data_IF_031933601696
#
_entry.id   IF_031933601696
#
_cell.length_a   1.000
_cell.length_b   1.000
_cell.length_c   1.000
_cell.angle_alpha   90.00
_cell.angle_beta   90.00
_cell.angle_gamma   90.00
#
_symmetry.space_group_name_H-M   'P 1'
#
loop_
_entity.id
_entity.type
_entity.pdbx_description
1 polymer ?
#
# COMPACT_ATOMS: atom_id res chain seq x y z
N UNK A 1 -26.05 -5.85 -26.76
CA UNK A 1 -26.73 -7.32 -26.56
C UNK A 1 -26.11 -8.08 -25.94
N UNK A 2 -24.56 -7.97 -26.34
CA UNK A 2 -23.57 -9.64 -25.60
C UNK A 2 -23.08 -9.32 -23.96
N UNK A 3 -23.12 -7.88 -23.25
CA UNK A 3 -22.87 -7.45 -21.96
C UNK A 3 -23.66 -8.19 -21.10
N UNK A 4 -25.05 -7.86 -21.49
CA UNK A 4 -26.16 -8.34 -20.49
C UNK A 4 -26.45 -9.90 -20.46
N UNK A 5 -25.87 -11.00 -21.58
CA UNK A 5 -25.72 -12.15 -20.92
C UNK A 5 -24.57 -12.55 -19.76
N UNK A 6 -23.33 -12.27 -19.69
CA UNK A 6 -22.45 -11.79 -19.46
C UNK A 6 -22.81 -11.80 -17.44
N UNK A 7 -23.53 -10.72 -17.33
CA UNK A 7 -24.22 -9.96 -15.59
C UNK A 7 -24.72 -11.55 -15.44
N UNK A 8 -25.78 -11.96 -16.05
CA UNK A 8 -26.82 -13.00 -15.92
C UNK A 8 -26.02 -14.07 -15.45
N UNK A 9 -25.08 -14.57 -16.06
CA UNK A 9 -24.08 -15.61 -15.94
C UNK A 9 -23.58 -15.94 -14.77
N UNK A 10 -23.03 -14.08 -14.28
CA UNK A 10 -21.77 -13.74 -13.09
C UNK A 10 -22.89 -13.84 -11.83
N UNK A 11 -24.22 -13.26 -11.63
CA UNK A 11 -25.30 -13.37 -10.74
C UNK A 11 -25.54 -14.87 -10.23
N UNK A 12 -25.48 -15.45 -11.39
CA UNK A 12 -26.07 -17.25 -11.28
C UNK A 12 -24.45 -17.77 -10.91
N UNK A 13 -24.05 -17.86 -11.26
CA UNK A 13 -22.22 -18.35 -10.44
C UNK A 13 -22.38 -17.81 -9.54
N UNK A 14 -22.75 -16.36 -8.50
CA UNK A 14 -22.92 -16.23 -7.70
C UNK A 14 -23.50 -16.92 -6.79
N UNK A 15 -24.55 -16.93 -7.18
CA UNK A 15 -25.65 -17.90 -6.41
C UNK A 15 -25.57 -19.26 -5.95
N UNK A 16 -25.01 -19.72 -7.27
CA UNK A 16 -24.23 -21.06 -7.55
C UNK A 16 -23.13 -21.16 -5.81
N UNK A 17 -22.40 -20.36 -5.46
CA UNK A 17 -21.02 -20.42 -4.92
C UNK A 17 -21.55 -19.88 -3.18
N UNK A 18 -22.70 -18.69 -3.03
CA UNK A 18 -22.92 -18.39 -2.40
C UNK A 18 -23.96 -19.37 -1.32
N UNK A 19 -24.99 -19.94 -2.36
CA UNK A 19 -26.51 -20.57 -1.36
C UNK A 19 -26.45 -20.35 -0.45
N UNK A 20 -27.09 -19.53 -0.17
CA UNK A 20 -27.51 -19.02 1.27
C UNK A 20 -26.68 -18.97 2.38
N UNK A 21 -25.83 -19.35 2.49
CA UNK A 21 -24.39 -19.59 3.18
C UNK A 21 -24.30 -17.90 3.89
N UNK A 22 -24.00 -18.15 5.09
CA UNK A 22 -23.19 -16.93 5.50
C UNK A 22 -22.12 -16.61 5.24
N UNK A 23 -21.71 -15.53 4.86
CA UNK A 23 -20.41 -14.49 4.04
C UNK A 23 -19.91 -13.35 4.61
N UNK A 24 -18.81 -13.36 4.72
CA UNK A 24 -17.84 -12.17 5.06
C UNK A 24 -17.20 -11.54 3.73
N UNK A 25 -18.11 -10.58 2.66
CA UNK A 25 -17.85 -9.76 1.83
C UNK A 25 -16.82 -8.49 2.17
N UNK A 26 -15.35 -8.37 1.99
CA UNK A 26 -14.78 -7.35 1.93
C UNK A 26 -14.82 -6.66 0.81
N UNK A 27 -15.41 -5.40 1.04
CA UNK A 27 -15.04 -4.74 -0.75
C UNK A 27 -14.05 -3.50 -0.35
N UNK A 28 -12.93 -3.98 -0.93
CA UNK A 28 -12.02 -2.53 -0.47
C UNK A 28 -11.88 -1.66 -1.70
N UNK A 29 -11.08 -0.07 -1.08
CA UNK A 29 -11.29 1.03 -1.86
C UNK A 29 -12.18 1.19 -2.50
N UNK A 30 -13.53 1.11 -1.78
CA UNK A 30 -14.29 1.73 -3.32
C UNK A 30 -14.78 3.26 -3.12
N UNK A 31 -14.79 3.71 -4.00
CA UNK A 31 -15.17 5.32 -4.90
C UNK A 31 -16.06 5.40 -5.89
N UNK A 32 -17.11 4.66 -6.39
CA UNK A 32 -17.99 4.83 -6.87
C UNK A 32 -19.64 5.86 -6.13
N UNK A 33 -20.00 6.98 -6.23
CA UNK A 33 -20.55 7.37 -5.54
C UNK A 33 -22.13 7.79 -6.06
N UNK A 34 -22.74 6.73 -7.05
CA UNK A 34 -23.43 6.35 -8.06
C UNK A 34 -24.43 5.32 -6.93
N UNK A 35 -25.69 6.57 -5.85
CA UNK A 35 -26.22 5.60 -5.18
C UNK A 35 -27.40 4.37 -5.99
N UNK A 36 -27.50 4.67 -7.25
CA UNK A 36 -28.28 3.85 -7.83
C UNK A 36 -28.26 2.97 -8.37
N UNK A 37 -26.67 2.50 -8.44
CA UNK A 37 -25.78 1.59 -8.80
C UNK A 37 -25.78 0.47 -7.50
N UNK A 38 -25.95 1.16 -6.29
CA UNK A 38 -25.61 0.22 -5.07
C UNK A 38 -26.61 0.14 -4.34
N UNK A 39 -27.93 1.06 -4.39
CA UNK A 39 -29.43 0.79 -3.85
C UNK A 39 -30.24 -0.34 -5.18
N UNK A 40 -30.20 -0.17 -6.14
CA UNK A 40 -31.07 -0.66 -7.40
C UNK A 40 -30.00 -1.99 -8.17
N UNK A 41 -28.79 -2.07 -7.73
CA UNK A 41 -28.26 -3.36 -8.85
C UNK A 41 -27.54 -4.17 -7.43
N UNK A 42 -26.64 -3.86 -7.10
CA UNK A 42 -25.27 -4.52 -5.71
C UNK A 42 -26.26 -4.84 -4.74
N UNK A 43 -26.79 -4.26 -3.93
CA UNK A 43 -27.30 -4.31 -2.70
C UNK A 43 -28.61 -5.21 -2.82
N UNK A 44 -29.53 -5.75 -3.67
CA UNK A 44 -30.30 -6.87 -3.88
C UNK A 44 -29.77 -7.95 -4.24
N UNK A 45 -28.99 -7.77 -5.29
CA UNK A 45 -28.27 -9.25 -5.56
C UNK A 45 -27.85 -9.98 -4.19
N UNK A 46 -26.83 -9.04 -3.22
CA UNK A 46 -25.70 -9.26 -2.20
C UNK A 46 -27.02 -9.75 -1.39
N UNK A 47 -28.00 -9.50 -1.44
CA UNK A 47 -29.54 -10.04 0.00
C UNK A 47 -29.54 -10.96 -0.75
N UNK A 48 -29.81 -11.29 -1.66
CA UNK A 48 -30.65 -12.31 -2.60
C UNK A 48 -30.04 -13.79 -2.47
N UNK A 49 -28.61 -13.57 -2.21
CA UNK A 49 -27.65 -14.73 -2.15
C UNK A 49 -27.49 -14.81 -1.21
N UNK A 50 -27.13 -14.46 -0.06
CA UNK A 50 -26.52 -14.62 1.68
C UNK A 50 -27.77 -14.98 2.11
N UNK A 51 -26.54 -16.13 3.29
CA UNK A 51 -27.63 -16.43 4.01
C UNK A 51 -27.36 -15.47 5.91
N UNK A 52 -28.77 -15.58 6.31
CA UNK A 52 -28.61 -15.02 7.55
C UNK A 52 -27.29 -14.89 8.14
N UNK A 53 -26.84 -14.04 9.02
CA UNK A 53 -25.56 -13.45 9.57
C UNK A 53 -24.92 -13.20 8.53
N UNK A 54 -24.72 -13.10 7.43
CA UNK A 54 -23.69 -12.40 6.36
C UNK A 54 -23.46 -10.83 6.25
N UNK A 55 -22.24 -10.58 6.19
CA UNK A 55 -21.68 -9.34 6.24
C UNK A 55 -21.02 -8.32 5.51
N UNK A 56 -21.35 -7.33 5.20
CA UNK A 56 -20.39 -6.94 4.09
C UNK A 56 -19.66 -5.62 4.67
N UNK A 57 -18.08 -5.53 4.54
CA UNK A 57 -17.34 -4.73 5.09
C UNK A 57 -16.76 -3.28 3.96
N UNK A 58 -16.87 -2.52 3.79
CA UNK A 58 -16.20 -1.43 2.61
C UNK A 58 -15.43 -0.24 3.22
N UNK A 59 -14.49 -0.80 2.70
CA UNK A 59 -13.41 0.66 3.01
C UNK A 59 -13.83 1.35 1.98
N UNK A 60 -13.33 2.81 2.47
CA UNK A 60 -13.52 4.33 1.25
C UNK A 60 -12.73 4.90 2.28
N UNK A 61 -12.25 6.10 0.77
CA UNK A 61 -12.19 7.23 1.43
C UNK A 61 -13.08 8.41 1.31
N UNK A 62 -14.23 8.02 0.69
CA UNK A 62 -15.33 8.84 0.77
C UNK A 62 -16.21 8.86 1.70
N UNK A 63 -16.60 10.05 2.40
CA UNK A 63 -17.90 10.08 3.47
C UNK A 63 -19.08 9.83 2.62
N UNK A 64 -18.85 10.32 1.36
CA UNK A 64 -20.13 10.10 0.69
C UNK A 64 -20.42 8.29 0.36
N UNK A 65 -19.44 8.28 -0.23
CA UNK A 65 -19.84 6.39 -0.53
C UNK A 65 -19.94 5.50 0.82
N UNK A 66 -19.37 6.03 2.53
CA UNK A 66 -19.88 5.54 3.06
C UNK A 66 -21.35 5.47 3.92
N UNK A 67 -21.71 7.25 3.34
CA UNK A 67 -23.11 7.48 3.25
C UNK A 67 -23.99 6.71 2.73
N UNK A 68 -23.77 6.15 1.40
CA UNK A 68 -24.62 5.32 0.68
C UNK A 68 -24.65 4.59 0.94
N UNK A 69 -23.49 3.64 0.97
CA UNK A 69 -23.51 1.96 1.18
C UNK A 69 -24.04 0.93 2.64
N UNK A 70 -23.79 2.43 3.73
CA UNK A 70 -23.58 1.75 4.94
C UNK A 70 -25.18 1.63 5.73
N UNK A 71 -25.48 0.30 6.71
CA UNK A 71 -26.87 -0.05 7.11
C UNK A 71 -26.04 -0.21 8.47
N UNK A 72 -25.26 0.90 8.90
CA UNK A 72 -24.87 0.94 10.12
C UNK A 72 -23.74 2.07 10.35
N UNK A 73 -24.17 2.71 11.59
CA UNK A 73 -23.27 4.22 12.15
C UNK A 73 -21.57 3.54 10.93
N UNK A 74 -21.14 4.55 9.77
CA UNK A 74 -19.67 4.24 9.40
C UNK A 74 -18.61 4.48 10.86
N UNK A 75 -17.97 3.56 10.54
CA UNK A 75 -16.23 3.64 11.37
C UNK A 75 -15.34 4.36 10.97
N UNK A 76 -15.09 5.49 11.26
CA UNK A 76 -14.29 6.70 10.48
C UNK A 76 -12.81 6.21 11.18
N UNK A 77 -12.37 6.34 10.54
CA UNK A 77 -10.72 5.58 10.95
C UNK A 77 -10.11 6.97 11.60
N UNK A 78 -9.39 6.92 12.89
CA UNK A 78 -8.53 8.36 13.58
C UNK A 78 -7.47 8.31 13.41
N UNK A 79 -6.93 8.65 13.63
CA UNK A 79 -5.15 9.51 13.44
C UNK A 79 -4.56 8.57 14.86
N UNK A 80 -3.44 7.84 14.22
CA UNK A 80 -2.87 7.32 15.91
C UNK A 80 -2.56 8.25 16.73
N UNK A 81 -2.47 7.54 17.79
CA UNK A 81 -1.87 8.60 19.18
C UNK A 81 -0.05 9.21 18.99
N UNK A 82 0.15 9.73 20.00
CA UNK A 82 1.58 10.27 19.82
C UNK A 82 2.28 9.25 19.78
N UNK A 83 1.70 8.03 21.26
CA UNK A 83 2.66 6.98 21.10
C UNK A 83 2.96 6.28 20.38
N UNK A 84 1.56 5.80 19.62
CA UNK A 84 1.94 5.13 18.55
C UNK A 84 2.49 4.90 17.20
N UNK A 85 2.10 6.46 17.04
CA UNK A 85 3.03 7.12 16.20
C UNK A 85 4.27 6.98 16.44
N UNK A 86 5.30 7.20 17.45
CA UNK A 86 6.48 6.95 17.76
C UNK A 86 6.91 6.23 17.55
N UNK A 87 5.95 4.48 18.06
CA UNK A 87 6.56 3.18 18.27
C UNK A 87 6.34 2.75 16.97
N UNK A 88 5.78 3.42 15.93
CA UNK A 88 5.74 3.08 14.34
C UNK A 88 6.91 3.43 13.60
N UNK A 89 7.04 4.78 13.77
CA UNK A 89 8.21 5.10 13.22
C UNK A 89 9.30 4.71 13.84
N UNK A 90 9.43 4.64 15.10
CA UNK A 90 11.11 4.40 15.94
C UNK A 90 11.26 2.82 15.42
N UNK A 91 10.02 1.49 15.18
CA UNK A 91 10.65 0.44 14.71
C UNK A 91 11.13 0.32 12.94
N UNK A 92 10.58 1.47 12.24
CA UNK A 92 11.16 1.70 11.14
C UNK A 92 12.72 2.65 10.56
N UNK A 93 12.25 3.49 11.61
CA UNK A 93 13.65 4.33 11.93
C UNK A 93 14.67 3.39 12.08
N UNK A 94 14.95 2.84 13.55
CA UNK A 94 16.21 2.62 14.35
C UNK A 94 15.92 1.24 14.29
N UNK A 95 16.17 0.57 13.43
CA UNK A 95 16.67 -1.00 13.51
C UNK A 95 17.76 -1.56 14.19
N UNK A 96 17.32 -2.39 14.85
CA UNK A 96 18.12 -3.15 16.62
C UNK A 96 19.27 -2.33 16.77
N UNK A 97 20.12 -1.87 16.37
CA UNK A 97 21.49 -1.73 16.18
C UNK A 97 21.62 -0.47 16.35
N UNK A 98 21.10 0.38 16.62
CA UNK A 98 21.57 1.84 16.97
C UNK A 98 20.91 2.31 18.83
N UNK A 99 22.47 2.55 18.71
CA UNK A 99 22.49 3.00 20.42
C UNK A 99 21.78 4.71 20.94
N UNK A 100 20.41 4.22 21.69
CA UNK A 100 19.77 5.80 21.62
C UNK A 100 20.41 6.80 21.77
N UNK A 101 20.62 7.55 20.66
CA UNK A 101 21.07 9.15 20.41
C UNK A 101 19.73 9.64 21.48
N UNK A 102 20.06 10.08 22.56
CA UNK A 102 19.30 11.32 22.81
C UNK A 102 18.99 12.27 21.89
N UNK A 103 19.91 12.90 20.82
CA UNK A 103 19.63 13.87 19.95
C UNK A 103 19.25 13.56 18.78
N UNK A 104 19.32 12.26 18.38
CA UNK A 104 18.12 11.55 17.24
C UNK A 104 16.39 11.24 17.93
N UNK A 105 16.65 10.88 18.98
CA UNK A 105 15.05 10.45 19.68
C UNK A 105 14.33 11.84 19.60
N UNK A 106 14.94 13.21 20.05
CA UNK A 106 14.53 14.01 19.92
C UNK A 106 14.05 14.87 18.94
N UNK A 107 14.93 15.09 17.83
CA UNK A 107 14.60 15.15 16.25
C UNK A 107 13.71 14.28 15.81
N UNK A 108 13.67 13.21 16.28
CA UNK A 108 12.23 11.88 15.69
C UNK A 108 11.31 12.20 15.91
N UNK A 109 10.72 12.55 17.19
CA UNK A 109 9.25 13.29 18.27
C UNK A 109 9.31 14.30 17.07
N UNK A 110 10.04 15.10 16.84
CA UNK A 110 9.35 16.72 16.14
C UNK A 110 9.04 15.78 14.59
N UNK A 111 9.83 15.18 13.72
CA UNK A 111 9.48 14.55 12.51
C UNK A 111 8.12 13.79 12.82
N UNK A 112 7.93 13.16 13.99
CA UNK A 112 6.71 12.28 14.22
C UNK A 112 5.65 13.49 14.15
N UNK A 113 6.10 14.42 14.60
CA UNK A 113 4.69 15.27 15.31
C UNK A 113 4.03 15.94 13.56
N UNK A 114 5.53 16.01 13.16
CA UNK A 114 5.13 16.63 11.29
C UNK A 114 3.99 15.54 10.60
N UNK A 115 4.11 14.23 11.20
CA UNK A 115 3.62 13.35 10.20
C UNK A 115 1.88 13.35 10.87
N UNK A 116 1.77 14.20 11.80
CA UNK A 116 0.15 13.95 11.87
C UNK A 116 -0.70 12.93 12.15
N UNK A 117 0.08 11.76 12.36
CA UNK A 117 -0.59 10.79 13.21
C UNK A 117 -0.82 9.49 11.85
N UNK A 118 -0.39 9.74 10.76
CA UNK A 118 -0.78 9.53 9.45
C UNK A 118 0.44 8.33 8.94
N UNK A 119 -0.65 6.43 9.33
CA UNK A 119 0.42 5.66 9.65
C UNK A 119 1.81 5.34 8.18
N UNK A 120 1.20 5.77 6.77
CA UNK A 120 1.84 5.97 6.03
C UNK A 120 2.81 7.23 5.93
N UNK A 121 2.65 8.01 5.98
CA UNK A 121 3.36 9.49 6.77
C UNK A 121 4.65 8.73 7.45
N UNK A 122 3.99 7.98 9.25
CA UNK A 122 5.46 7.67 9.68
C UNK A 122 6.51 6.55 9.03
N UNK A 123 5.56 5.66 8.78
CA UNK A 123 6.39 3.83 7.83
C UNK A 123 7.36 4.79 6.89
N UNK A 124 6.79 5.99 6.05
CA UNK A 124 7.97 6.58 4.90
C UNK A 124 9.51 7.09 5.34
N UNK A 125 9.08 8.01 6.61
CA UNK A 125 9.44 9.25 7.14
C UNK A 125 10.73 8.12 7.94
N UNK A 126 10.37 7.10 8.54
CA UNK A 126 10.99 6.45 9.48
C UNK A 126 11.64 5.54 8.22
N UNK A 127 11.00 5.04 7.38
CA UNK A 127 12.00 4.27 6.23
C UNK A 127 12.89 5.20 5.50
N UNK A 128 13.12 6.53 5.43
CA UNK A 128 13.83 7.45 5.13
C UNK A 128 15.63 7.38 5.77
N UNK A 129 14.71 7.81 7.40
CA UNK A 129 15.81 8.04 8.52
C UNK A 129 16.57 6.90 8.53
N UNK A 130 16.05 5.38 8.20
CA UNK A 130 16.66 4.47 8.85
C UNK A 130 17.93 4.65 7.90
N UNK A 131 18.12 5.14 6.58
CA UNK A 131 19.46 5.34 6.02
C UNK A 131 20.41 6.06 6.41
N UNK A 132 20.08 7.11 7.77
CA UNK A 132 21.15 8.62 8.11
C UNK A 132 21.34 8.06 9.62
N UNK A 133 22.75 8.37 9.75
CA UNK A 133 23.41 8.05 10.63
C UNK A 133 23.20 9.18 11.59
N UNK A 134 24.17 10.20 10.73
CA UNK A 134 24.50 11.39 11.59
C UNK A 134 22.95 12.61 12.46
N UNK A 135 23.12 13.04 12.89
CA UNK A 135 22.67 14.02 13.76
C UNK A 135 22.13 15.43 13.01
N UNK A 136 23.41 16.09 12.13
CA UNK A 136 22.94 16.75 10.89
C UNK A 136 21.98 16.34 9.60
N UNK A 137 22.05 14.98 9.25
CA UNK A 137 21.36 14.66 8.36
C UNK A 137 19.62 14.48 8.96
N UNK A 138 19.65 14.36 9.85
CA UNK A 138 17.99 13.83 10.73
C UNK A 138 17.35 15.13 10.90
N UNK A 139 18.29 16.39 10.89
CA UNK A 139 18.35 17.64 11.25
C UNK A 139 17.38 18.34 9.84
N UNK A 140 18.59 18.01 9.05
CA UNK A 140 18.23 18.94 7.46
C UNK A 140 17.01 18.23 7.01
N UNK A 141 16.57 16.86 7.43
CA UNK A 141 15.46 16.44 7.10
C UNK A 141 14.14 17.30 8.04
N UNK A 142 14.60 17.30 9.16
CA UNK A 142 13.22 17.82 10.03
C UNK A 142 13.28 19.52 9.54
N UNK A 143 13.91 20.38 9.46
CA UNK A 143 14.12 21.89 9.06
C UNK A 143 13.00 21.76 7.20
N UNK A 144 12.92 20.63 6.27
CA UNK A 144 12.18 20.51 5.22
C UNK A 144 10.45 20.71 5.88
N UNK A 145 10.09 21.87 4.98
CA UNK A 145 8.77 22.17 5.18
C UNK A 145 7.73 20.80 4.53
N UNK A 146 7.51 20.11 5.62
CA UNK A 146 6.72 19.10 4.94
C UNK A 146 5.35 19.94 5.97
N UNK A 147 5.43 20.70 6.79
CA UNK A 147 3.96 20.66 7.03
C UNK A 147 3.30 22.21 6.76
N UNK A 148 4.17 23.08 6.07
CA UNK A 148 3.45 24.07 5.32
C UNK A 148 3.24 24.40 4.47
N UNK A 149 2.51 23.23 3.67
CA UNK A 149 2.16 23.41 2.34
C UNK A 149 0.50 23.69 2.87
N UNK A 150 -0.16 24.73 2.13
CA UNK A 150 -1.23 25.78 1.60
C UNK A 150 -2.06 24.43 1.52
N UNK A 151 -2.31 23.05 1.17
CA UNK A 151 -3.57 22.20 1.49
C UNK A 151 -3.75 21.82 2.55
N UNK A 152 -3.26 21.48 3.75
CA UNK A 152 -3.29 20.84 4.84
C UNK A 152 -2.64 20.23 5.78
N UNK A 153 -2.95 19.96 7.22
CA UNK A 153 -2.11 19.29 8.52
C UNK A 153 -1.91 17.49 8.04
N UNK A 154 -2.84 17.26 7.29
CA UNK A 154 -2.47 16.15 6.88
C UNK A 154 -2.65 15.08 5.66
N UNK A 155 -1.97 15.88 4.84
CA UNK A 155 -1.22 15.60 3.53
C UNK A 155 -0.42 14.12 3.39
N UNK A 156 -0.22 13.23 3.40
CA UNK A 156 0.71 12.50 3.08
C UNK A 156 2.09 12.76 1.91
N UNK A 157 1.47 13.48 0.62
CA UNK A 157 2.07 13.79 -0.90
C UNK A 157 3.58 14.61 -0.58
N UNK A 158 3.35 15.80 0.35
CA UNK A 158 4.29 16.46 1.05
C UNK A 158 5.33 15.36 1.40
N UNK A 159 5.29 14.09 2.29
CA UNK A 159 5.97 13.39 2.76
C UNK A 159 6.71 12.40 1.80
N UNK A 160 5.90 11.62 0.98
CA UNK A 160 6.22 10.97 -0.58
C UNK A 160 7.12 11.60 -1.35
N UNK A 161 7.02 12.95 -1.66
CA UNK A 161 7.82 13.85 -2.26
C UNK A 161 9.15 13.95 -1.86
N UNK A 162 8.92 14.06 -0.22
CA UNK A 162 10.32 14.32 0.28
C UNK A 162 11.48 13.16 0.16
N UNK A 163 10.68 11.74 0.41
CA UNK A 163 11.14 10.80 0.27
C UNK A 163 12.05 10.43 -1.00
N UNK A 164 10.91 10.46 -1.94
CA UNK A 164 11.43 10.48 -3.26
C UNK A 164 12.81 11.45 -3.59
N UNK A 165 13.06 12.55 -3.35
CA UNK A 165 13.72 13.93 -3.79
C UNK A 165 14.96 12.65 -3.04
N UNK A 166 15.19 12.08 -2.16
CA UNK A 166 16.38 11.09 -0.87
C UNK A 166 16.06 9.97 -2.42
N UNK A 167 16.16 9.52 -2.86
CA UNK A 167 16.17 8.39 -3.53
C UNK A 167 17.30 8.43 -4.54
N UNK A 168 17.95 7.42 -5.34
CA UNK A 168 19.58 7.63 -6.27
C UNK A 168 18.40 7.96 -7.40
N UNK A 169 19.12 8.24 -8.18
CA UNK A 169 18.48 8.45 -9.93
C UNK A 169 18.02 6.92 -10.37
N UNK A 170 18.77 5.75 -9.76
CA UNK A 170 18.65 4.68 -10.32
C UNK A 170 17.06 4.13 -9.82
N UNK A 171 17.05 4.07 -8.56
CA UNK A 171 15.53 3.90 -7.30
C UNK A 171 14.60 4.67 -8.64
N UNK A 172 14.74 6.01 -8.51
CA UNK A 172 13.67 6.62 -8.70
C UNK A 172 12.85 6.31 -10.47
N UNK A 173 14.33 6.10 -11.16
CA UNK A 173 13.92 5.49 -12.66
C UNK A 173 12.70 4.08 -12.27
N UNK A 174 13.85 3.07 -11.33
CA UNK A 174 12.48 2.26 -11.06
C UNK A 174 11.36 2.36 -10.29
N UNK A 175 11.15 3.06 -9.55
CA UNK A 175 9.68 3.39 -9.43
C UNK A 175 8.65 4.03 -9.96
N UNK A 176 9.98 5.06 -10.87
CA UNK A 176 9.13 5.31 -11.96
C UNK A 176 8.58 4.19 -13.07
N UNK A 177 8.71 3.30 -13.50
CA UNK A 177 8.57 2.18 -14.25
C UNK A 177 7.47 1.95 -13.50
N UNK A 178 6.84 1.42 -12.47
CA UNK A 178 5.84 1.20 -12.02
C UNK A 178 4.35 1.84 -12.39
N UNK A 179 4.94 3.08 -12.72
CA UNK A 179 3.48 3.95 -13.43
C UNK A 179 2.71 3.81 -14.78
N UNK A 180 3.54 2.31 -15.39
CA UNK A 180 3.23 1.95 -16.76
C UNK A 180 2.10 0.89 -16.27
N UNK A 181 2.07 0.27 -15.41
CA UNK A 181 0.96 -0.56 -14.56
C UNK A 181 -0.28 0.23 -14.42
N UNK A 182 -1.32 -0.58 -14.33
CA UNK A 182 -2.73 0.03 -14.01
C UNK A 182 -2.32 -0.10 -12.25
N UNK A 183 -3.53 0.96 -11.76
CA UNK A 183 -3.89 1.10 -10.89
C UNK A 183 -3.81 0.01 -9.74
N UNK A 184 -3.78 -0.36 -8.64
CA UNK A 184 -3.65 -1.92 -8.22
C UNK A 184 -3.42 -2.80 -8.73
N UNK A 185 -2.35 -2.95 -9.76
CA UNK A 185 -2.26 -4.50 -10.28
C UNK A 185 -0.93 -4.86 -9.35
N UNK A 186 -1.04 -6.09 -9.70
CA UNK A 186 0.28 -6.56 -8.38
C UNK A 186 1.19 -7.87 -9.77
N UNK A 187 2.45 -6.68 -9.12
CA UNK A 187 3.39 -6.74 -10.06
C UNK A 187 4.43 -8.53 -9.36
N UNK A 188 4.69 -9.03 -9.76
CA UNK A 188 5.37 -10.37 -9.59
C UNK A 188 6.87 -9.80 -9.83
N UNK A 189 7.50 -9.82 -8.41
CA UNK A 189 8.56 -9.32 -7.80
C UNK A 189 9.90 -9.36 -8.85
N UNK A 190 10.07 -10.67 -8.99
CA UNK A 190 11.30 -11.12 -10.45
C UNK A 190 10.80 -10.78 -11.39
N UNK A 191 9.59 -10.66 -12.40
CA UNK A 191 9.59 -10.36 -13.24
C UNK A 191 9.85 -8.63 -13.40
N UNK A 192 9.25 -8.12 -11.98
CA UNK A 192 9.66 -6.67 -12.31
C UNK A 192 10.95 -6.00 -12.47
N UNK A 193 11.83 -7.10 -11.50
CA UNK A 193 13.26 -6.57 -11.46
C UNK A 193 13.78 -7.41 -12.80
N UNK A 194 13.27 -8.05 -13.70
CA UNK A 194 13.93 -8.44 -14.66
C UNK A 194 13.35 -7.42 -16.06
N UNK A 195 12.26 -6.94 -15.74
CA UNK A 195 11.35 -5.72 -16.66
C UNK A 195 12.76 -4.61 -16.66
N UNK A 196 12.97 -4.39 -15.50
CA UNK A 196 13.56 -2.93 -15.15
C UNK A 196 15.08 -3.08 -15.41
N UNK A 197 16.03 -4.69 -15.37
CA UNK A 197 17.62 -4.52 -15.69
C UNK A 197 17.23 -4.97 -17.67
N UNK A 198 16.04 -5.47 -18.25
CA UNK A 198 15.82 -5.33 -19.33
C UNK A 198 15.95 -4.23 -20.33
N UNK A 199 15.25 -3.20 -19.35
CA UNK A 199 14.96 -1.61 -19.67
C UNK A 199 16.31 -0.62 -19.64
N UNK A 200 17.40 -1.61 -19.26
CA UNK A 200 18.51 -1.12 -18.55
C UNK A 200 18.53 0.31 -17.03
N UNK A 201 17.48 -0.08 -16.30
CA UNK A 201 17.59 1.11 -15.16
C UNK A 201 18.27 0.55 -14.33
N UNK A 202 18.59 -0.76 -14.26
CA UNK A 202 19.71 -1.12 -13.45
C UNK A 202 21.16 -1.75 -14.11
N UNK A 203 22.01 -1.20 -13.37
CA UNK A 203 23.21 -1.17 -14.25
C UNK A 203 24.17 -1.75 -13.01
N UNK A 204 25.08 -2.97 -13.44
CA UNK A 204 26.33 -2.68 -12.79
C UNK A 204 27.11 -1.65 -11.77
N UNK A 205 27.41 -2.06 -10.80
CA UNK A 205 28.01 -0.93 -9.55
C UNK A 205 29.11 -1.95 -8.69
N UNK A 206 30.51 -2.19 -9.00
CA UNK A 206 31.71 -3.10 -8.40
C UNK A 206 31.27 -4.17 -8.33
N UNK A 207 31.00 -4.72 -7.15
CA UNK A 207 31.31 -6.39 -7.47
C UNK A 207 29.59 -6.72 -7.23
N UNK A 208 28.62 -5.96 -7.49
CA UNK A 208 26.89 -6.34 -7.40
C UNK A 208 26.38 -6.93 -8.76
N UNK A 209 26.29 -8.18 -9.26
CA UNK A 209 25.54 -8.33 -10.15
C UNK A 209 23.94 -7.32 -10.54
N UNK A 210 23.29 -7.36 -11.41
CA UNK A 210 22.18 -7.29 -11.89
C UNK A 210 21.30 -7.22 -11.14
N UNK A 211 20.97 -8.41 -10.55
CA UNK A 211 19.79 -9.48 -9.85
C UNK A 211 20.34 -8.98 -8.32
N UNK A 212 21.16 -9.25 -7.69
CA UNK A 212 21.47 -8.33 -6.74
C UNK A 212 21.23 -6.78 -6.75
N UNK A 213 21.36 -6.19 -6.96
CA UNK A 213 21.46 -4.64 -7.24
C UNK A 213 19.97 -4.54 -7.36
N UNK A 214 18.82 -5.65 -8.44
CA UNK A 214 17.92 -5.16 -8.53
C UNK A 214 16.71 -5.54 -7.50
N UNK A 215 17.07 -6.68 -6.45
CA UNK A 215 17.20 -7.28 -5.00
C UNK A 215 16.79 -5.69 -4.21
N UNK A 216 17.98 -5.51 -4.23
CA UNK A 216 18.48 -4.17 -3.19
C UNK A 216 17.55 -3.17 -3.75
N UNK A 217 17.49 -2.55 -4.70
CA UNK A 217 16.42 -1.68 -5.07
C UNK A 217 15.13 -1.84 -4.67
N UNK A 218 14.79 -3.11 -4.91
CA UNK A 218 13.44 -3.81 -4.58
C UNK A 218 12.89 -3.42 -2.69
N UNK A 219 14.07 -3.85 -2.48
CA UNK A 219 13.89 -3.94 -0.60
C UNK A 219 14.05 -2.70 0.08
N UNK A 220 14.93 -1.94 -1.00
CA UNK A 220 14.90 -0.26 -0.57
C UNK A 220 13.10 0.24 -0.75
N UNK A 221 12.97 0.36 -2.05
CA UNK A 221 11.56 0.35 -2.33
C UNK A 221 10.24 0.35 -1.28
N UNK A 222 10.47 -1.10 -0.81
CA UNK A 222 9.40 -1.82 -0.07
C UNK A 222 9.31 -0.79 1.56
N UNK A 223 10.96 -0.85 1.51
CA UNK A 223 11.56 -0.27 3.10
C UNK A 223 11.00 0.89 3.55
N UNK A 224 11.06 2.31 2.26
CA UNK A 224 10.85 3.02 1.94
C UNK A 224 9.15 3.24 1.79
N UNK A 225 8.64 2.28 1.94
CA UNK A 225 6.97 2.20 1.46
C UNK A 225 6.40 2.49 0.06
N UNK A 226 7.45 2.97 -0.53
CA UNK A 226 7.16 3.10 -2.05
C UNK A 226 5.98 1.62 -2.77
N UNK A 227 5.97 0.79 -2.61
CA UNK A 227 5.94 -0.46 -2.77
C UNK A 227 5.49 -1.32 -1.36
N UNK A 228 4.52 -1.71 -1.61
CA UNK A 228 3.85 -2.96 -0.80
C UNK A 228 3.70 -4.40 -0.66
N UNK A 229 4.58 -4.92 -0.40
CA UNK A 229 5.28 -6.57 -0.58
C UNK A 229 4.16 -7.62 -0.34
N UNK A 230 3.81 -8.12 -0.96
CA UNK A 230 2.44 -9.31 -0.21
C UNK A 230 3.36 -10.75 -0.74
N UNK A 231 3.22 -11.99 0.47
CA UNK A 231 3.99 -13.15 -0.06
C UNK A 231 2.43 -13.90 -0.56
N UNK A 232 2.43 -14.43 -1.49
CA UNK A 232 1.31 -15.31 -2.51
C UNK A 232 1.93 -16.63 -2.53
N UNK A 233 0.77 -17.10 -2.30
CA UNK A 233 1.39 -19.28 -2.72
C UNK A 233 0.61 -19.40 -3.82
N UNK A 234 1.42 -19.73 -5.02
CA UNK A 234 0.42 -19.73 -6.26
C UNK A 234 0.89 -21.15 -6.52
N UNK A 235 -0.82 -21.50 -6.87
CA UNK A 235 -0.98 -22.99 -6.80
C UNK A 235 -0.62 -23.80 -9.06
N UNK A 236 0.22 -23.91 -9.39
CA UNK A 236 0.81 -24.83 -10.53
C UNK A 236 -0.05 -26.00 -10.28
N UNK A 237 -0.74 -25.93 -11.28
CA UNK A 237 -1.57 -27.23 -11.52
C UNK A 237 -0.73 -27.55 -13.11
N UNK A 238 0.49 -28.52 -12.97
CA UNK A 238 0.53 -29.37 -14.10
C UNK A 238 -0.50 -30.82 -14.54
N UNK A 239 -0.15 -30.98 -15.51
CA UNK A 239 -1.37 -32.24 -15.90
C UNK A 239 -1.52 -33.21 -14.74
N UNK A 240 -0.30 -33.29 -14.54
CA UNK A 240 -0.16 -34.58 -13.21
C UNK A 240 0.49 -34.46 -12.02
N UNK A 241 0.26 -33.09 -11.55
CA UNK A 241 1.05 -33.00 -10.33
C UNK A 241 0.72 -31.31 -10.07
N UNK A 242 0.35 -31.09 -8.48
CA UNK A 242 -0.17 -29.64 -8.13
C UNK A 242 1.22 -29.06 -7.08
N UNK A 243 1.98 -28.28 -7.96
CA UNK A 243 3.44 -27.69 -7.10
C UNK A 243 2.68 -26.51 -6.48
N UNK A 244 2.97 -26.35 -4.96
CA UNK A 244 2.61 -24.78 -4.65
C UNK A 244 4.70 -23.73 -4.68
N UNK A 245 4.53 -22.98 -5.00
CA UNK A 245 5.67 -21.90 -5.05
C UNK A 245 4.90 -20.76 -4.47
N UNK A 246 5.76 -20.52 -3.49
CA UNK A 246 5.89 -19.05 -2.74
C UNK A 246 6.43 -18.27 -4.12
N UNK A 247 5.76 -16.66 -4.28
CA UNK A 247 6.13 -16.01 -5.06
C UNK A 247 5.96 -14.53 -3.82
N UNK A 248 6.41 -13.81 -4.44
CA UNK A 248 6.26 -12.09 -3.90
C UNK A 248 5.75 -11.68 -5.15
N UNK A 249 4.81 -11.03 -4.60
CA UNK A 249 3.69 -9.45 -5.30
C UNK A 249 4.16 -8.53 -4.98
N UNK A 250 4.20 -7.18 -5.37
CA UNK A 250 4.00 -5.76 -4.95
C UNK A 250 3.24 -5.14 -5.61
N UNK A 251 2.27 -4.01 -4.60
CA UNK A 251 1.71 -3.10 -5.40
C UNK A 251 2.65 -1.85 -5.28
N UNK A 252 2.09 -0.64 -6.05
CA UNK A 252 2.81 0.58 -6.09
C UNK A 252 1.93 1.36 -4.76
N UNK A 253 2.01 1.85 -4.43
CA UNK A 253 1.45 2.64 -2.54
C UNK A 253 1.07 4.24 -3.12
N UNK A 254 1.45 4.70 -4.47
CA UNK A 254 1.03 6.26 -4.49
C UNK A 254 0.80 6.20 -6.27
#
# INVERSE_FOLDING_TARGET
MICQRSIELLQKKLEEVMGRKRFLLVLDDVWNEEKRMWDDELKPLLCSVGGPGSVIVVTCRSKKVASIMCTVKPHELAFLSEEDSWELFWNKAFNNDVEEQVELVTIGRRIVNKCGGLPLALKTMGGLLSSKQLVPEWKAIEETNIGDNIGGKHEVMPILKLSYKHLSSEMKQCFAFCALFPKDYEMQKDMLIQLRIANGFIQEEGTMDLTQKGEFIFHELVWRSFLQDMKVIVKSMFFYDTTEHETIVCKCMI
#
